data_IF_361076086482
#
_entry.id   IF_361076086482
#
_cell.length_a   1.000
_cell.length_b   1.000
_cell.length_c   1.000
_cell.angle_alpha   90.00
_cell.angle_beta   90.00
_cell.angle_gamma   90.00
#
_symmetry.space_group_name_H-M   'P 1'
#
loop_
_entity.id
_entity.type
_entity.pdbx_description
1 polymer ?
#
# COMPACT_ATOMS: atom_id res chain seq x y z
N UNK A 1 41.57 -0.35 14.42
CA UNK A 1 40.48 0.76 14.31
C UNK A 1 41.08 1.52 15.73
N UNK A 2 41.29 2.67 15.19
CA UNK A 2 40.81 3.53 16.85
C UNK A 2 39.78 3.82 17.25
N UNK A 3 39.21 3.30 18.14
CA UNK A 3 38.02 3.70 19.36
C UNK A 3 37.39 5.72 18.94
N UNK A 4 38.52 6.39 18.64
CA UNK A 4 38.76 7.76 18.66
C UNK A 4 37.27 8.26 17.61
N UNK A 5 36.74 9.61 18.44
CA UNK A 5 35.62 9.98 17.55
C UNK A 5 35.46 11.30 18.28
N UNK A 6 34.81 12.51 16.94
CA UNK A 6 35.00 13.76 17.32
C UNK A 6 33.55 13.96 17.19
N UNK A 7 33.11 14.75 18.42
CA UNK A 7 31.53 15.16 18.60
C UNK A 7 31.84 17.02 17.49
N UNK A 8 30.79 16.33 16.39
CA UNK A 8 30.48 17.93 15.56
C UNK A 8 30.29 18.66 16.19
N UNK A 9 28.84 18.86 17.25
CA UNK A 9 28.69 19.66 18.46
C UNK A 9 29.25 20.28 18.60
N UNK A 10 30.43 19.60 19.83
CA UNK A 10 30.98 20.63 20.64
C UNK A 10 32.47 20.39 20.04
N UNK A 11 32.92 19.95 18.96
CA UNK A 11 34.33 19.72 18.92
C UNK A 11 34.94 18.62 20.08
N UNK A 12 34.64 18.02 20.88
CA UNK A 12 35.38 17.49 21.63
C UNK A 12 35.74 16.19 20.96
N UNK A 13 36.80 15.22 21.32
CA UNK A 13 37.46 13.96 21.36
C UNK A 13 36.69 13.59 22.44
N UNK A 14 36.47 12.32 21.93
CA UNK A 14 35.53 10.72 22.76
C UNK A 14 35.99 9.56 22.15
N UNK A 15 36.06 8.54 23.14
CA UNK A 15 36.09 7.32 23.01
C UNK A 15 35.35 6.99 22.68
N UNK A 16 34.64 6.20 21.67
CA UNK A 16 33.33 5.14 21.65
C UNK A 16 33.47 4.03 22.47
N UNK A 17 32.71 3.67 23.53
CA UNK A 17 32.74 2.62 24.24
C UNK A 17 31.92 1.19 23.88
N UNK A 18 30.23 1.64 23.40
CA UNK A 18 29.34 0.72 23.55
C UNK A 18 28.30 1.36 22.45
N UNK A 19 27.09 0.64 21.73
CA UNK A 19 25.85 1.20 21.47
C UNK A 19 24.89 1.23 22.46
N UNK A 20 24.35 1.91 23.04
CA UNK A 20 23.25 1.89 24.14
C UNK A 20 21.87 2.07 23.08
N UNK A 21 22.00 2.01 22.06
CA UNK A 21 20.13 2.51 21.07
C UNK A 21 20.74 2.23 19.90
N UNK A 22 19.31 2.13 18.65
CA UNK A 22 19.60 2.28 17.19
C UNK A 22 20.19 4.05 17.09
N UNK A 23 20.20 4.42 18.03
CA UNK A 23 20.22 6.16 17.60
C UNK A 23 21.78 7.15 18.49
N UNK A 24 21.92 6.12 19.55
CA UNK A 24 22.89 6.88 20.72
C UNK A 24 23.91 5.67 20.53
N UNK A 25 25.33 6.07 21.20
CA UNK A 25 26.35 5.88 21.67
C UNK A 25 26.84 5.92 22.99
N UNK A 26 27.11 5.51 23.78
CA UNK A 26 27.72 5.76 24.86
C UNK A 26 29.70 6.21 24.34
N UNK A 27 29.99 6.90 25.18
CA UNK A 27 31.06 7.59 24.73
C UNK A 27 31.82 8.17 26.17
N UNK A 28 33.24 8.37 26.12
CA UNK A 28 34.11 8.59 27.60
C UNK A 28 34.91 9.63 26.94
N UNK A 29 34.50 10.78 27.35
CA UNK A 29 35.63 12.47 26.88
C UNK A 29 37.17 11.89 27.86
N UNK A 30 37.93 12.55 27.46
CA UNK A 30 39.28 12.71 28.27
C UNK A 30 39.48 12.78 29.43
N UNK A 31 38.43 13.03 29.88
CA UNK A 31 38.28 13.37 31.49
C UNK A 31 37.63 12.32 32.07
N UNK A 32 37.53 10.83 31.68
CA UNK A 32 36.75 9.96 31.35
C UNK A 32 35.65 9.65 32.50
N UNK A 33 34.82 10.49 31.82
CA UNK A 33 33.01 10.84 32.21
C UNK A 33 32.42 10.05 31.26
N UNK A 34 31.45 9.44 31.27
CA UNK A 34 31.20 8.55 29.85
C UNK A 34 29.32 9.58 30.06
N UNK A 35 29.38 9.93 28.06
CA UNK A 35 28.41 10.78 28.02
C UNK A 35 28.03 10.31 26.75
N UNK A 36 26.18 10.26 26.31
CA UNK A 36 25.38 9.73 25.39
C UNK A 36 25.51 10.95 24.58
N UNK A 37 26.10 10.45 23.61
CA UNK A 37 26.21 11.03 22.20
C UNK A 37 25.32 10.57 21.03
N UNK A 38 24.54 10.82 19.87
CA UNK A 38 24.01 10.61 19.11
C UNK A 38 25.30 9.91 17.70
N UNK A 39 24.59 8.35 17.44
CA UNK A 39 25.84 8.26 16.53
C UNK A 39 26.29 9.12 15.00
N UNK A 40 24.54 10.00 14.49
CA UNK A 40 25.23 10.89 13.76
C UNK A 40 26.19 12.20 13.80
N UNK A 41 25.92 12.10 15.07
CA UNK A 41 27.22 13.25 15.73
C UNK A 41 28.52 12.76 15.91
N UNK A 42 29.06 11.40 16.12
CA UNK A 42 30.23 11.30 15.86
C UNK A 42 31.31 11.12 15.02
N UNK A 43 31.93 11.48 14.04
CA UNK A 43 33.09 11.73 13.17
C UNK A 43 34.25 10.54 13.60
N UNK A 44 34.65 9.64 13.08
CA UNK A 44 36.19 9.06 13.30
C UNK A 44 37.50 9.89 13.41
N UNK A 45 37.82 10.06 14.18
CA UNK A 45 39.09 10.69 14.30
C UNK A 45 40.54 10.28 14.67
N UNK A 46 41.51 9.95 13.63
CA UNK A 46 42.59 8.90 14.20
C UNK A 46 43.95 10.67 14.12
N UNK A 47 44.77 10.25 14.94
CA UNK A 47 45.71 11.09 15.81
C UNK A 47 46.66 11.79 15.00
N UNK A 48 46.76 10.52 13.63
CA UNK A 48 47.69 11.10 12.88
C UNK A 48 47.41 11.66 11.55
N UNK A 49 46.01 11.93 11.60
CA UNK A 49 45.77 12.59 10.22
C UNK A 49 44.59 13.51 10.29
N UNK A 50 44.24 13.99 11.65
CA UNK A 50 43.31 14.56 11.80
C UNK A 50 41.60 14.66 11.34
N UNK A 51 40.56 15.24 11.17
CA UNK A 51 39.18 15.06 10.80
C UNK A 51 39.50 14.25 9.43
N UNK A 52 39.00 13.05 9.49
CA UNK A 52 39.21 12.22 7.82
C UNK A 52 37.41 12.56 7.97
N UNK A 53 37.12 13.56 6.86
CA UNK A 53 36.53 14.27 5.96
C UNK A 53 35.46 12.84 5.40
N UNK A 54 34.06 13.05 6.22
CA UNK A 54 33.10 11.74 5.16
C UNK A 54 33.72 11.04 4.52
N UNK A 55 34.19 10.00 4.80
CA UNK A 55 34.06 8.70 3.79
C UNK A 55 32.37 7.99 4.19
N UNK A 56 32.17 8.79 2.81
CA UNK A 56 30.82 7.89 3.03
C UNK A 56 30.09 6.92 3.33
N UNK A 57 29.38 6.70 4.38
CA UNK A 57 29.13 5.69 5.06
C UNK A 57 28.89 4.68 3.77
N UNK A 58 28.92 3.44 3.98
CA UNK A 58 28.60 2.19 2.85
C UNK A 58 26.74 2.60 3.40
N UNK A 59 26.64 2.93 2.07
CA UNK A 59 24.63 3.01 1.96
C UNK A 59 24.55 2.00 2.58
N UNK A 60 23.72 1.98 3.66
CA UNK A 60 22.92 0.98 4.01
C UNK A 60 21.93 0.36 2.87
N UNK A 61 21.99 0.04 1.55
CA UNK A 61 21.35 -0.08 1.05
C UNK A 61 19.51 0.21 1.68
N UNK A 62 18.77 1.08 1.55
CA UNK A 62 17.81 0.92 2.13
C UNK A 62 16.97 -0.41 1.73
N UNK A 63 16.66 -1.42 2.90
CA UNK A 63 15.82 -2.17 2.63
C UNK A 63 14.94 -2.22 1.54
N UNK A 64 15.09 -3.68 0.30
CA UNK A 64 14.36 -2.99 -0.16
C UNK A 64 12.41 -2.91 -0.32
N UNK A 65 11.85 -1.88 0.03
CA UNK A 65 10.73 -1.49 0.23
C UNK A 65 9.87 -2.88 -0.43
N UNK A 66 8.95 -3.23 0.46
CA UNK A 66 8.18 -4.63 0.08
C UNK A 66 7.36 -3.92 -0.95
N UNK A 67 7.52 -4.74 -2.20
CA UNK A 67 6.94 -4.26 -3.42
C UNK A 67 5.54 -4.61 -2.76
N UNK A 68 4.69 -3.47 -2.67
CA UNK A 68 3.02 -3.78 -2.72
C UNK A 68 2.79 -4.88 -4.02
N UNK A 69 1.73 -5.96 -3.25
CA UNK A 69 1.93 -7.15 -4.86
C UNK A 69 1.28 -6.87 -5.75
N UNK A 70 2.10 -7.19 -7.09
CA UNK A 70 0.96 -6.57 -8.17
C UNK A 70 -0.15 -7.19 -8.41
N UNK A 71 -1.33 -6.57 -8.09
CA UNK A 71 -2.89 -7.03 -8.05
C UNK A 71 -3.44 -7.31 -9.09
N UNK A 72 -3.22 -8.68 -9.69
CA UNK A 72 -3.72 -9.40 -10.97
C UNK A 72 -5.22 -8.97 -11.64
N UNK A 73 -5.76 -8.53 -10.51
CA UNK A 73 -7.20 -8.21 -10.62
C UNK A 73 -7.28 -6.76 -11.51
N UNK A 74 -7.45 -6.02 -12.44
CA UNK A 74 -8.23 -4.98 -12.86
C UNK A 74 -8.76 -4.15 -11.59
N UNK A 75 -8.12 -2.43 -11.71
CA UNK A 75 -8.80 -1.62 -10.91
C UNK A 75 -9.92 -1.44 -11.24
N UNK A 76 -10.43 -1.26 -12.34
CA UNK A 76 -11.22 -1.13 -13.59
C UNK A 76 -12.31 -2.46 -13.83
N UNK A 77 -13.28 -2.71 -13.21
CA UNK A 77 -14.35 -3.26 -13.31
C UNK A 77 -15.35 -2.16 -14.45
N UNK A 78 -15.53 -2.55 -15.75
CA UNK A 78 -16.56 -2.02 -16.26
C UNK A 78 -17.75 -2.16 -16.91
N UNK A 79 -18.19 -3.34 -15.67
CA UNK A 79 -19.32 -4.28 -16.27
C UNK A 79 -20.56 -3.72 -15.20
N UNK A 80 -21.52 -4.36 -15.77
CA UNK A 80 -22.93 -3.51 -15.09
C UNK A 80 -23.27 -4.72 -13.82
N UNK A 81 -23.30 -4.06 -12.61
CA UNK A 81 -23.79 -4.79 -11.58
C UNK A 81 -25.57 -4.65 -11.12
N UNK A 82 -26.03 -5.97 -11.47
CA UNK A 82 -27.13 -5.91 -11.38
C UNK A 82 -27.85 -5.54 -10.17
N UNK A 83 -27.36 -5.92 -8.89
CA UNK A 83 -27.92 -5.96 -7.22
C UNK A 83 -27.94 -4.48 -7.64
N UNK A 84 -26.94 -3.63 -7.90
CA UNK A 84 -26.75 -2.21 -7.20
C UNK A 84 -27.30 -0.97 -8.33
N UNK A 85 -27.45 -1.45 -9.52
CA UNK A 85 -27.63 -0.86 -10.65
C UNK A 85 -29.65 0.03 -10.39
N UNK A 86 -29.31 1.17 -10.83
CA UNK A 86 -30.86 1.29 -11.11
C UNK A 86 -31.89 0.95 -12.43
N UNK A 87 -33.07 0.66 -12.65
CA UNK A 87 -33.30 0.60 -13.79
C UNK A 87 -32.88 1.56 -15.40
N UNK A 88 -32.72 2.91 -14.54
CA UNK A 88 -32.16 3.65 -15.84
C UNK A 88 -31.12 3.19 -16.56
N UNK A 89 -30.10 3.04 -15.96
CA UNK A 89 -28.49 2.67 -15.72
C UNK A 89 -28.72 1.12 -16.57
N UNK A 90 -29.68 0.18 -16.16
CA UNK A 90 -29.85 -0.73 -16.90
C UNK A 90 -30.35 -0.73 -18.40
N UNK A 91 -31.22 0.02 -18.31
CA UNK A 91 -32.10 0.17 -19.80
C UNK A 91 -31.15 1.08 -20.58
N UNK A 92 -30.10 1.51 -20.14
CA UNK A 92 -29.21 2.38 -20.85
C UNK A 92 -27.74 1.82 -21.70
N UNK A 93 -27.78 0.30 -20.63
CA UNK A 93 -26.34 -0.18 -20.85
C UNK A 93 -26.37 -1.59 -21.31
N UNK A 94 -27.67 -2.19 -21.00
CA UNK A 94 -27.95 -3.44 -21.63
C UNK A 94 -28.69 -3.17 -22.30
N UNK A 95 -28.01 -4.00 -24.46
CA UNK A 95 -28.49 -4.10 -25.49
C UNK A 95 -29.85 -5.23 -24.81
N UNK A 96 -30.96 -4.72 -26.04
CA UNK A 96 -32.09 -5.53 -25.87
C UNK A 96 -32.92 -5.30 -24.53
N UNK A 97 -32.50 -4.83 -23.87
CA UNK A 97 -33.24 -4.35 -22.66
C UNK A 97 -33.24 -2.80 -22.24
N UNK A 98 -34.56 -2.76 -22.66
CA UNK A 98 -35.83 -1.43 -22.73
C UNK A 98 -36.04 -1.19 -21.10
N UNK A 99 -36.68 0.23 -20.85
CA UNK A 99 -36.88 0.81 -19.47
C UNK A 99 -38.21 -0.14 -18.51
N UNK A 100 -38.74 -0.42 -19.37
CA UNK A 100 -39.82 -1.39 -19.02
C UNK A 100 -39.41 -2.86 -18.22
N UNK A 101 -38.48 -3.80 -19.00
CA UNK A 101 -37.57 -4.94 -18.63
C UNK A 101 -37.09 -3.96 -17.44
N UNK A 102 -35.86 -3.42 -17.59
CA UNK A 102 -35.22 -2.59 -16.47
C UNK A 102 -36.37 -2.59 -15.11
N UNK A 103 -37.48 -2.18 -15.31
CA UNK A 103 -38.36 -1.93 -14.46
C UNK A 103 -38.21 -3.55 -13.32
N UNK A 104 -38.69 -4.44 -14.15
CA UNK A 104 -39.34 -5.78 -13.98
C UNK A 104 -37.66 -6.52 -13.41
N UNK A 105 -36.57 -6.04 -13.88
CA UNK A 105 -35.26 -6.42 -13.14
C UNK A 105 -35.36 -6.28 -11.66
N UNK A 106 -35.31 -4.59 -12.00
CA UNK A 106 -35.42 -4.33 -10.07
C UNK A 106 -36.44 -4.66 -9.60
N UNK A 107 -37.79 -4.94 -10.05
CA UNK A 107 -39.15 -5.64 -9.14
C UNK A 107 -38.59 -6.87 -8.41
N UNK A 108 -37.94 -7.71 -9.69
CA UNK A 108 -37.88 -9.40 -9.50
C UNK A 108 -36.34 -8.90 -8.09
N UNK A 109 -35.76 -7.96 -8.68
CA UNK A 109 -34.74 -8.21 -7.46
C UNK A 109 -35.13 -7.73 -6.12
N UNK A 110 -35.65 -7.24 -5.82
CA UNK A 110 -37.04 -6.46 -4.46
C UNK A 110 -37.46 -8.06 -4.01
N UNK A 111 -37.89 -8.99 -4.97
CA UNK A 111 -38.42 -10.22 -4.53
C UNK A 111 -38.19 -11.15 -3.90
N UNK A 112 -36.41 -11.25 -4.16
CA UNK A 112 -36.07 -12.36 -3.99
C UNK A 112 -35.07 -11.60 -2.59
N UNK A 113 -34.99 -13.03 -1.72
CA UNK A 113 -34.59 -13.00 -0.26
C UNK A 113 -33.24 -11.85 -0.52
N UNK A 114 -33.10 -11.20 0.51
CA UNK A 114 -31.71 -10.32 0.85
C UNK A 114 -31.71 -9.20 -0.49
N UNK A 115 -33.18 -9.05 -1.06
CA UNK A 115 -33.28 -8.25 -2.41
C UNK A 115 -32.44 -7.99 -3.45
N UNK A 116 -31.50 -8.82 -3.54
CA UNK A 116 -30.65 -9.43 -4.65
C UNK A 116 -30.35 -10.58 -5.21
N UNK A 117 -30.08 -10.40 -6.56
CA UNK A 117 -29.20 -11.52 -7.20
C UNK A 117 -27.95 -12.65 -6.10
N UNK A 118 -28.66 -14.10 -6.23
CA UNK A 118 -27.75 -14.81 -5.17
C UNK A 118 -26.72 -15.52 -6.72
N UNK A 119 -27.49 -15.75 -7.81
CA UNK A 119 -27.07 -16.87 -9.05
C UNK A 119 -27.48 -15.74 -10.07
N UNK A 120 -26.68 -15.93 -11.46
CA UNK A 120 -27.34 -15.03 -12.63
C UNK A 120 -28.30 -15.85 -13.33
N UNK A 121 -28.57 -17.31 -12.63
CA UNK A 121 -29.57 -18.06 -13.61
C UNK A 121 -31.42 -17.29 -13.20
N UNK A 122 -30.93 -16.54 -11.56
CA UNK A 122 -32.52 -16.06 -11.53
C UNK A 122 -32.69 -14.85 -12.16
N UNK A 123 -31.94 -14.72 -13.53
CA UNK A 123 -32.28 -13.64 -14.30
C UNK A 123 -32.98 -14.23 -15.48
N UNK A 124 -33.04 -15.52 -15.84
CA UNK A 124 -34.16 -16.10 -16.76
C UNK A 124 -35.36 -16.17 -16.55
N UNK A 125 -36.04 -15.54 -14.95
CA UNK A 125 -36.81 -15.35 -14.91
C UNK A 125 -37.76 -14.15 -15.76
N UNK A 126 -37.16 -13.82 -16.22
CA UNK A 126 -37.15 -12.38 -17.12
C UNK A 126 -37.53 -12.59 -18.10
N UNK A 127 -38.21 -12.89 -19.05
CA UNK A 127 -38.26 -13.28 -20.47
C UNK A 127 -37.92 -12.14 -21.92
N UNK A 128 -37.33 -12.58 -22.96
CA UNK A 128 -37.47 -11.78 -23.86
C UNK A 128 -35.93 -11.00 -23.69
N UNK A 129 -35.31 -11.39 -22.78
CA UNK A 129 -33.62 -10.58 -22.73
C UNK A 129 -32.88 -12.13 -23.12
N UNK A 130 -32.28 -11.59 -23.99
CA UNK A 130 -30.63 -12.34 -23.98
C UNK A 130 -29.57 -12.65 -22.97
N UNK A 131 -30.25 -13.31 -21.58
CA UNK A 131 -29.09 -13.19 -20.68
C UNK A 131 -27.67 -13.91 -21.11
N UNK A 132 -28.09 -14.75 -21.71
CA UNK A 132 -26.69 -15.58 -22.06
C UNK A 132 -25.53 -14.58 -23.03
N UNK A 133 -25.90 -13.70 -24.07
CA UNK A 133 -25.16 -13.13 -24.74
C UNK A 133 -24.31 -12.51 -23.61
N UNK A 134 -25.49 -11.57 -22.67
CA UNK A 134 -25.09 -10.27 -21.73
C UNK A 134 -23.82 -11.00 -21.07
N UNK A 135 -23.74 -12.06 -20.49
CA UNK A 135 -22.88 -13.20 -19.66
C UNK A 135 -21.70 -13.25 -20.91
N UNK A 136 -21.63 -13.99 -21.72
CA UNK A 136 -20.69 -13.80 -22.73
C UNK A 136 -20.02 -12.64 -23.41
N UNK A 137 -20.27 -11.71 -23.65
CA UNK A 137 -19.81 -10.43 -23.58
C UNK A 137 -19.14 -9.62 -22.31
N UNK A 138 -19.53 -10.21 -21.28
CA UNK A 138 -19.29 -9.94 -20.08
C UNK A 138 -19.79 -8.63 -19.23
N UNK A 139 -21.24 -8.24 -19.76
CA UNK A 139 -21.57 -7.21 -20.09
C UNK A 139 -21.72 -6.60 -18.11
N UNK A 140 -22.21 -7.82 -17.86
CA UNK A 140 -23.10 -7.60 -16.18
C UNK A 140 -21.84 -8.65 -15.24
N UNK A 141 -22.14 -8.18 -13.77
CA UNK A 141 -22.28 -9.04 -12.90
C UNK A 141 -22.87 -8.99 -11.74
N UNK A 142 -22.80 -9.84 -10.56
CA UNK A 142 -23.93 -10.07 -9.68
C UNK A 142 -23.05 -9.96 -8.40
N UNK A 143 -23.02 -9.10 -6.95
CA UNK A 143 -22.09 -9.20 -6.06
C UNK A 143 -23.06 -8.91 -4.66
#
# INVERSE_FOLDING_TARGET
MSNLFQDQKTGKLVEFINKHDKEFAMVRDAGGNITYVSLEQLVPYDRNKGRLTKIAAPQIAPEPEEQIPNSVVPIEDTRLNLNTAPAEQIAKRLPGVGYATAKRIVELRMSLSGERFANLKQLENIPRVNWEQLIDEDLIFIS
#
